data_IF_206727406668
#
_entry.id   IF_206727406668
#
_cell.length_a   1.000
_cell.length_b   1.000
_cell.length_c   1.000
_cell.angle_alpha   90.00
_cell.angle_beta   90.00
_cell.angle_gamma   90.00
#
_symmetry.space_group_name_H-M   'P 1'
#
loop_
_entity.id
_entity.type
_entity.pdbx_description
1 polymer ?
#
# COMPACT_ATOMS: atom_id res chain seq x y z
N UNK A 1 -5.08 13.14 6.42
CA UNK A 1 -6.03 14.04 5.88
C UNK A 1 -7.20 12.90 6.23
N UNK A 2 -7.13 11.90 5.56
CA UNK A 2 -8.40 10.91 5.59
C UNK A 2 -9.11 10.53 6.98
N UNK A 3 -8.18 10.44 8.38
CA UNK A 3 -8.40 10.19 9.18
C UNK A 3 -8.96 10.89 10.06
N UNK A 4 -9.21 11.85 9.66
CA UNK A 4 -9.56 13.49 9.72
C UNK A 4 -10.45 13.71 9.40
N UNK A 5 -10.71 13.52 7.94
CA UNK A 5 -11.55 14.37 7.08
C UNK A 5 -12.90 13.37 6.59
N UNK A 6 -12.46 12.52 6.45
CA UNK A 6 -12.98 10.82 6.08
C UNK A 6 -13.76 11.69 4.12
N UNK A 7 -12.66 12.02 3.12
CA UNK A 7 -12.97 12.57 2.27
C UNK A 7 -11.91 11.33 1.09
N UNK A 8 -11.53 10.49 1.30
CA UNK A 8 -11.25 9.45 0.41
C UNK A 8 -11.70 8.56 0.35
N UNK A 9 -12.24 7.92 -0.97
CA UNK A 9 -13.32 6.98 -1.17
C UNK A 9 -12.38 5.82 -1.57
N UNK A 10 -13.40 4.47 -1.35
CA UNK A 10 -12.17 3.76 -1.65
C UNK A 10 -11.87 3.16 -2.73
N UNK A 11 -12.44 3.50 -4.28
CA UNK A 11 -11.34 3.80 -5.61
C UNK A 11 -9.97 4.11 -5.18
N UNK A 12 -10.01 5.73 -4.77
CA UNK A 12 -9.28 6.63 -4.29
C UNK A 12 -8.00 5.56 -3.94
N UNK A 13 -8.22 4.94 -2.89
CA UNK A 13 -7.38 3.56 -2.25
C UNK A 13 -6.67 2.67 -3.13
N UNK A 14 -7.93 2.20 -3.77
CA UNK A 14 -7.52 1.25 -4.62
C UNK A 14 -6.11 1.79 -5.73
N UNK A 15 -6.78 2.76 -6.42
CA UNK A 15 -5.86 3.51 -7.25
C UNK A 15 -4.46 3.69 -7.06
N UNK A 16 -4.48 4.36 -5.61
CA UNK A 16 -3.29 4.41 -5.08
C UNK A 16 -2.30 3.29 -4.93
N UNK A 17 -3.01 2.09 -4.45
CA UNK A 17 -2.35 0.95 -4.22
C UNK A 17 -1.89 0.20 -5.67
N UNK A 18 -2.72 -0.26 -6.48
CA UNK A 18 -1.97 -0.29 -7.72
C UNK A 18 -1.59 0.45 -9.15
N UNK A 19 -1.67 1.86 -8.28
CA UNK A 19 -0.53 2.52 -9.51
C UNK A 19 0.81 3.09 -8.52
N UNK A 20 1.03 2.98 -7.47
CA UNK A 20 1.82 3.44 -6.79
C UNK A 20 2.84 2.29 -5.94
N UNK A 21 2.42 1.40 -5.63
CA UNK A 21 2.67 0.53 -4.61
C UNK A 21 3.23 -0.91 -5.33
N UNK A 22 2.26 -1.20 -6.01
CA UNK A 22 2.03 -2.18 -6.78
C UNK A 22 2.46 -2.52 -8.07
N UNK A 23 2.30 -1.42 -8.87
CA UNK A 23 2.85 -0.99 -10.28
C UNK A 23 4.18 -1.68 -10.06
N UNK A 24 4.67 -2.50 -11.19
CA UNK A 24 5.99 -3.13 -10.89
C UNK A 24 7.01 -2.03 -11.14
N UNK A 25 7.32 -0.94 -12.35
CA UNK A 25 8.45 0.10 -12.38
C UNK A 25 7.91 0.90 -11.32
N UNK A 26 7.38 1.21 -10.60
CA UNK A 26 7.29 1.97 -9.06
C UNK A 26 8.04 1.43 -7.84
N UNK A 27 7.22 -0.29 -7.49
CA UNK A 27 8.24 -1.16 -7.08
C UNK A 27 9.46 -0.84 -7.24
N UNK A 28 10.04 -1.24 -8.63
CA UNK A 28 11.59 -0.87 -8.88
C UNK A 28 12.48 -0.11 -8.09
N UNK A 29 11.61 1.40 -8.33
CA UNK A 29 12.27 2.54 -8.24
C UNK A 29 11.94 2.57 -6.82
N UNK A 30 10.93 2.20 -5.81
CA UNK A 30 11.49 2.40 -4.36
C UNK A 30 12.32 1.65 -3.84
N UNK A 31 12.30 0.24 -4.82
CA UNK A 31 13.81 -0.93 -3.89
C UNK A 31 15.09 -0.11 -4.36
N UNK A 32 14.99 0.34 -5.34
CA UNK A 32 16.30 1.06 -5.76
C UNK A 32 16.58 2.20 -4.77
N UNK A 33 15.46 2.95 -4.70
CA UNK A 33 15.84 4.22 -3.78
C UNK A 33 15.33 4.46 -2.55
N UNK A 34 14.42 3.97 -1.85
CA UNK A 34 13.80 3.77 -0.87
C UNK A 34 13.23 2.65 -0.75
N UNK A 35 13.57 1.60 -0.23
CA UNK A 35 12.88 0.47 0.04
C UNK A 35 11.96 -0.24 1.09
N UNK A 36 12.39 1.51 2.50
CA UNK A 36 11.37 1.32 3.32
C UNK A 36 10.10 2.36 3.16
N UNK A 37 10.26 3.80 2.49
CA UNK A 37 9.08 3.85 1.93
C UNK A 37 8.19 3.39 1.22
N UNK A 38 8.54 1.89 0.55
CA UNK A 38 7.26 1.14 -0.10
C UNK A 38 6.85 0.57 0.90
N UNK A 39 7.85 0.30 1.98
CA UNK A 39 6.94 -0.90 3.11
C UNK A 39 5.97 -0.30 3.90
N UNK A 40 6.56 1.04 4.19
CA UNK A 40 5.64 2.12 5.41
C UNK A 40 4.16 2.95 4.76
N UNK A 41 4.13 2.64 2.78
CA UNK A 41 3.28 3.17 2.65
C UNK A 41 2.02 2.07 2.19
N UNK A 42 2.79 1.05 2.18
CA UNK A 42 1.48 -0.61 1.62
C UNK A 42 1.40 -0.80 3.41
N UNK A 43 2.05 -0.40 4.54
CA UNK A 43 1.44 -0.81 5.86
C UNK A 43 0.22 0.43 6.12
N UNK A 44 0.26 1.50 5.80
CA UNK A 44 -0.72 2.52 5.65
C UNK A 44 -2.29 2.43 4.89
N UNK A 45 -1.95 1.81 3.77
CA UNK A 45 -2.55 1.00 3.16
C UNK A 45 -3.55 -0.04 3.90
N UNK A 46 -2.57 -0.81 4.64
CA UNK A 46 -3.42 -2.19 5.09
C UNK A 46 -4.12 -1.85 6.43
N UNK A 47 -3.76 -0.44 7.02
CA UNK A 47 -4.11 0.14 8.15
C UNK A 47 -5.34 0.96 7.94
N UNK A 48 -5.71 1.50 6.82
CA UNK A 48 -6.88 1.89 6.37
C UNK A 48 -8.08 1.10 6.07
N UNK A 49 -7.44 -0.31 5.65
CA UNK A 49 -8.52 -0.77 5.84
C UNK A 49 -8.94 -1.52 6.97
N UNK A 50 -7.82 -2.19 7.62
CA UNK A 50 -8.04 -2.14 9.20
C UNK A 50 -8.91 -1.18 10.07
N UNK A 51 -9.21 -0.08 9.91
CA UNK A 51 -9.99 1.16 10.59
C UNK A 51 -11.22 1.32 9.73
N UNK A 52 -11.60 0.57 8.37
CA UNK A 52 -12.79 0.61 7.98
C UNK A 52 -12.99 2.13 6.99
N UNK A 53 -11.73 2.34 6.86
CA UNK A 53 -11.72 3.70 6.04
C UNK A 53 -11.38 3.16 4.32
N UNK A 54 -11.03 2.20 3.79
CA UNK A 54 -11.09 1.60 2.43
C UNK A 54 -11.74 0.23 2.90
N UNK A 55 -13.00 0.48 2.96
CA UNK A 55 -14.22 -0.37 3.44
C UNK A 55 -14.89 -1.91 2.61
N UNK A 56 -14.02 -1.27 0.86
CA UNK A 56 -14.52 -2.35 -0.34
C UNK A 56 -13.27 -2.71 -1.35
N UNK A 57 -12.00 -2.42 -0.14
CA UNK A 57 -11.02 -2.84 -0.87
C UNK A 57 -10.72 -4.51 -1.75
N UNK A 58 -9.83 -4.34 -3.06
CA UNK A 58 -10.26 -6.29 -3.09
C UNK A 58 -9.04 -7.11 -2.48
N UNK A 59 -9.42 -7.77 -2.15
CA UNK A 59 -8.59 -8.90 -1.42
C UNK A 59 -7.60 -9.26 -1.93
N UNK A 60 -7.69 -9.52 -3.23
CA UNK A 60 -6.05 -9.66 -3.82
C UNK A 60 -4.97 -8.57 -3.75
N UNK A 61 -6.03 -7.42 -4.06
CA UNK A 61 -4.49 -6.20 -3.49
C UNK A 61 -4.40 -6.17 -1.98
N UNK A 62 -5.03 -6.20 -1.00
CA UNK A 62 -4.60 -6.31 0.02
C UNK A 62 -3.32 -7.34 0.33
N UNK A 63 -3.84 -8.24 -0.19
CA UNK A 63 -2.52 -9.77 -0.21
C UNK A 63 -0.96 -9.52 -1.08
N UNK A 64 -1.48 -8.94 -2.00
CA UNK A 64 -0.12 -8.12 -2.81
C UNK A 64 0.61 -7.00 -2.14
N UNK A 65 -0.18 -6.40 -1.43
CA UNK A 65 0.28 -5.46 -0.34
C UNK A 65 1.30 -5.96 0.42
N UNK A 66 0.54 -6.90 1.55
CA UNK A 66 1.06 -7.72 2.49
C UNK A 66 2.58 -8.51 2.10
N UNK A 67 2.27 -9.04 0.40
CA UNK A 67 3.14 -9.71 -0.11
C UNK A 67 4.43 -8.81 -0.27
N UNK A 68 4.47 -7.64 -0.63
CA UNK A 68 5.30 -6.56 -0.87
C UNK A 68 6.34 -6.16 0.68
N UNK A 69 5.65 -6.11 1.78
CA UNK A 69 6.43 -5.98 2.48
C UNK A 69 6.85 -6.97 3.50
N UNK A 70 7.07 -8.30 3.12
CA UNK A 70 7.53 -9.37 2.83
C UNK A 70 8.55 -9.77 2.58
N UNK A 71 8.14 -9.14 1.29
CA UNK A 71 9.67 -9.05 0.36
C UNK A 71 10.86 -8.39 0.59
N UNK A 72 10.44 -6.57 1.12
CA UNK A 72 10.97 -5.50 1.29
C UNK A 72 11.45 -6.06 2.67
N UNK A 73 11.32 -6.84 3.50
CA UNK A 73 12.24 -7.62 4.76
C UNK A 73 13.37 -8.31 4.81
N UNK A 74 12.66 -9.16 3.65
CA UNK A 74 13.64 -9.94 3.11
C UNK A 74 14.82 -9.56 2.15
N UNK A 75 14.54 -8.67 1.54
CA UNK A 75 15.65 -8.18 0.37
C UNK A 75 16.84 -6.76 2.25
N UNK A 76 15.96 -6.60 3.29
CA UNK A 76 16.61 -5.39 4.14
C UNK A 76 17.51 -6.29 4.94
N UNK A 77 17.01 -7.10 5.57
CA UNK A 77 17.58 -8.37 6.62
C UNK A 77 19.42 -8.94 6.05
#
# INVERSE_FOLDING_TARGET
YDATCDIVADYQYEEVANKLLLDPEQQKFFREHNPLALKDASQRLLEANEREMWENADPETLQALESAILEIQGEVE
#
